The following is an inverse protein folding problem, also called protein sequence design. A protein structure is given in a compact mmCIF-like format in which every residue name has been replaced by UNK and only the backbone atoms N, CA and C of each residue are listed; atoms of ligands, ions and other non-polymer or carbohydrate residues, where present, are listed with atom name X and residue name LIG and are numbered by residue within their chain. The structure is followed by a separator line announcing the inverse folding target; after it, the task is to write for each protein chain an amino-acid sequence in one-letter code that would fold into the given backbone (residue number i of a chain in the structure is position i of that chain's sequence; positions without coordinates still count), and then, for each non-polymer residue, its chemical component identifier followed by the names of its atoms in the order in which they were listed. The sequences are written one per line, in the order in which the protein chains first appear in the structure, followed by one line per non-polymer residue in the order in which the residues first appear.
data_IF_123795660691
#
_entry.id   IF_123795660691
#
_cell.length_a   1.000
_cell.length_b   1.000
_cell.length_c   1.000
_cell.angle_alpha   90.00
_cell.angle_beta   90.00
_cell.angle_gamma   90.00
#
_symmetry.space_group_name_H-M   'P 1'
#
loop_
_entity.id
_entity.type
_entity.pdbx_description
1 polymer ?
#
# COMPACT_ATOMS: atom_id res chain seq x y z
N UNK A 1 6.07 -10.53 -30.44
CA UNK A 1 6.55 -11.57 -29.56
C UNK A 1 7.32 -10.27 -28.30
N UNK A 2 6.34 -10.60 -26.94
CA UNK A 2 6.31 -9.91 -26.12
C UNK A 2 7.79 -10.00 -25.79
N UNK A 3 8.92 -9.37 -25.60
CA UNK A 3 9.95 -9.36 -25.07
C UNK A 3 9.18 -8.77 -23.24
N UNK A 4 10.52 -9.77 -22.50
CA UNK A 4 10.15 -9.98 -21.52
C UNK A 4 10.61 -8.87 -20.66
N UNK A 5 10.49 -7.15 -19.68
CA UNK A 5 10.32 -6.98 -19.36
C UNK A 5 11.17 -6.48 -18.16
N UNK A 6 12.37 -7.62 -18.10
CA UNK A 6 13.14 -8.28 -17.80
C UNK A 6 14.82 -7.13 -17.91
N UNK A 7 15.71 -6.50 -17.72
CA UNK A 7 16.67 -6.17 -17.22
C UNK A 7 17.38 -6.69 -16.57
N UNK A 8 18.47 -7.55 -17.45
CA UNK A 8 19.58 -7.99 -15.98
C UNK A 8 20.51 -6.75 -15.76
N UNK A 9 20.51 -5.73 -15.88
CA UNK A 9 21.14 -4.32 -15.20
C UNK A 9 20.80 -4.35 -13.86
N UNK A 10 21.35 -4.04 -12.74
CA UNK A 10 20.85 -3.29 -11.79
C UNK A 10 20.46 -1.73 -11.61
N UNK A 11 19.14 -1.52 -11.08
CA UNK A 11 18.85 0.18 -11.05
C UNK A 11 19.38 0.22 -10.03
N UNK A 12 20.22 1.85 -10.07
CA UNK A 12 20.88 2.42 -9.11
C UNK A 12 20.79 3.71 -8.79
N UNK A 13 19.84 3.93 -10.68
CA UNK A 13 19.41 5.63 -10.07
C UNK A 13 18.11 5.48 -10.63
N UNK A 14 17.45 7.03 -10.34
CA UNK A 14 16.61 7.38 -11.32
C UNK A 14 16.09 6.72 -12.69
N UNK A 15 17.97 7.35 -13.15
CA UNK A 15 17.97 7.01 -14.87
C UNK A 15 17.54 5.30 -15.48
N UNK A 16 18.42 4.59 -14.65
CA UNK A 16 18.01 3.40 -15.27
C UNK A 16 16.43 2.95 -14.68
N UNK A 17 15.88 3.81 -14.16
CA UNK A 17 14.34 3.14 -14.06
C UNK A 17 13.55 3.24 -14.79
N UNK A 18 13.75 4.76 -15.41
CA UNK A 18 13.27 5.47 -16.43
C UNK A 18 13.76 5.02 -17.86
N UNK A 19 15.54 4.43 -17.92
CA UNK A 19 15.73 3.89 -19.34
C UNK A 19 14.66 2.37 -19.28
N UNK A 20 14.14 1.81 -18.47
CA UNK A 20 13.89 0.27 -18.30
C UNK A 20 12.45 0.40 -18.70
N UNK A 21 11.56 1.55 -18.11
CA UNK A 21 9.99 1.76 -18.49
C UNK A 21 9.50 2.80 -19.04
N UNK A 22 10.32 4.03 -18.96
CA UNK A 22 9.58 5.25 -19.24
C UNK A 22 9.34 5.56 -20.39
N UNK A 23 9.96 5.23 -21.57
CA UNK A 23 9.54 5.32 -23.01
C UNK A 23 8.09 4.36 -22.66
N UNK A 24 8.02 3.58 -22.67
CA UNK A 24 6.49 2.40 -22.67
C UNK A 24 5.55 3.54 -22.04
N UNK A 25 5.87 3.56 -20.28
CA UNK A 25 4.72 4.39 -20.09
C UNK A 25 4.42 6.28 -20.69
N UNK A 26 5.63 6.71 -20.70
CA UNK A 26 5.19 7.97 -21.63
C UNK A 26 4.43 7.74 -23.00
N UNK A 27 4.60 6.61 -23.63
CA UNK A 27 3.28 6.54 -24.90
C UNK A 27 1.84 6.46 -24.58
N UNK A 28 1.52 6.20 -22.88
CA UNK A 28 0.14 5.88 -22.78
C UNK A 28 -0.28 7.32 -22.67
N UNK A 29 -1.97 6.70 -22.93
CA UNK A 29 -2.80 8.34 -22.84
C UNK A 29 -3.62 8.79 -21.60
N UNK A 30 -3.06 7.56 -20.83
CA UNK A 30 -3.71 7.64 -18.88
C UNK A 30 -2.45 7.26 -18.65
N UNK A 31 -3.28 8.18 -17.03
CA UNK A 31 -2.39 7.65 -15.86
C UNK A 31 -2.07 6.47 -15.34
N UNK A 32 -0.81 6.14 -15.07
CA UNK A 32 -0.76 4.55 -14.92
C UNK A 32 0.40 4.73 -13.90
N UNK A 33 0.34 3.76 -12.54
CA UNK A 33 1.17 3.78 -11.87
C UNK A 33 2.28 2.28 -11.86
N UNK A 34 3.01 2.05 -12.12
CA UNK A 34 3.85 0.70 -12.03
C UNK A 34 4.50 0.57 -10.55
N UNK A 35 4.85 -0.66 -10.58
CA UNK A 35 5.73 -1.01 -9.54
C UNK A 35 6.93 -2.32 -10.08
N UNK A 36 8.31 -1.44 -9.80
CA UNK A 36 9.39 -2.50 -9.98
C UNK A 36 9.65 -3.11 -8.73
N UNK A 37 9.91 -4.28 -8.71
CA UNK A 37 10.31 -4.98 -7.67
C UNK A 37 11.96 -5.32 -8.14
N UNK A 38 12.43 -5.12 -6.99
CA UNK A 38 13.54 -5.34 -6.77
C UNK A 38 14.49 -6.45 -5.91
N UNK A 39 15.39 -7.31 -6.38
CA UNK A 39 16.46 -7.92 -5.22
C UNK A 39 17.27 -7.09 -4.77
N UNK A 40 17.86 -8.02 -3.86
CA UNK A 40 19.35 -7.24 -2.71
C UNK A 40 20.47 -6.77 -3.56
N UNK A 41 20.49 -7.06 -4.92
CA UNK A 41 21.21 -6.86 -5.70
C UNK A 41 21.02 -5.47 -6.70
N UNK A 42 19.96 -5.16 -6.37
CA UNK A 42 19.16 -4.07 -7.29
C UNK A 42 18.44 -4.63 -8.79
N UNK A 43 18.77 -5.71 -9.14
CA UNK A 43 18.12 -6.13 -10.51
C UNK A 43 16.55 -6.05 -9.95
N UNK A 44 15.60 -5.81 -11.20
CA UNK A 44 14.68 -5.76 -11.16
C UNK A 44 14.34 -7.53 -11.41
N UNK A 45 12.87 -7.64 -10.42
CA UNK A 45 12.22 -9.09 -10.59
C UNK A 45 11.29 -9.19 -11.24
N UNK A 46 10.74 -8.33 -11.29
CA UNK A 46 9.50 -7.72 -12.34
C UNK A 46 8.79 -6.61 -12.37
N UNK A 47 8.03 -5.98 -13.49
CA UNK A 47 7.17 -5.00 -13.34
C UNK A 47 5.65 -5.50 -13.18
N UNK A 48 4.80 -4.51 -12.33
CA UNK A 48 3.65 -4.62 -12.58
C UNK A 48 2.53 -3.24 -12.60
N UNK A 49 1.74 -3.58 -13.52
CA UNK A 49 0.78 -1.74 -13.57
C UNK A 49 -0.20 -1.92 -12.93
N UNK A 50 0.36 -1.63 -11.26
CA UNK A 50 -1.03 -1.54 -10.12
C UNK A 50 -2.03 -0.67 -10.45
N UNK A 51 -2.31 0.37 -11.35
CA UNK A 51 -3.50 1.12 -11.56
C UNK A 51 -3.20 1.84 -12.71
N UNK A 52 -3.99 1.63 -13.37
CA UNK A 52 -4.58 2.56 -14.97
C UNK A 52 -6.52 3.36 -14.69
N UNK A 53 -5.79 4.70 -14.51
CA UNK A 53 -6.71 5.43 -14.11
C UNK A 53 -7.76 5.95 -15.27
N UNK A 54 -8.62 6.88 -15.16
CA UNK A 54 -9.08 7.63 -16.01
C UNK A 54 -8.03 8.80 -16.50
N UNK A 55 -8.54 9.32 -17.68
CA UNK A 55 -7.57 10.81 -18.00
C UNK A 55 -7.28 11.74 -16.84
N UNK A 56 -7.39 11.51 -15.57
CA UNK A 56 -6.81 12.68 -14.61
C UNK A 56 -6.61 11.76 -13.25
N UNK A 57 -7.14 10.64 -12.96
CA UNK A 57 -7.01 10.49 -11.44
C UNK A 57 -6.68 8.66 -11.78
N UNK A 58 -5.47 8.00 -11.16
CA UNK A 58 -4.76 7.45 -10.61
C UNK A 58 -4.88 6.93 -9.21
N UNK A 59 -5.82 5.68 -8.52
CA UNK A 59 -5.75 5.58 -7.36
C UNK A 59 -5.02 4.23 -7.34
N UNK A 60 -3.90 4.03 -7.24
CA UNK A 60 -2.77 2.70 -6.56
C UNK A 60 -3.44 2.63 -5.25
N UNK A 61 -3.79 1.46 -5.08
CA UNK A 61 -4.27 0.99 -3.64
C UNK A 61 -3.23 0.50 -3.31
N UNK A 62 -2.44 0.75 -1.80
CA UNK A 62 -1.20 0.06 -1.16
C UNK A 62 -1.17 -1.49 -1.06
N UNK A 63 -1.92 -2.02 -1.08
CA UNK A 63 -2.23 -3.56 -0.70
C UNK A 63 -1.91 -3.90 -2.20
N UNK A 64 -2.66 -3.38 -3.56
CA UNK A 64 -2.03 -3.99 -4.89
C UNK A 64 -0.27 -3.94 -5.27
N UNK A 65 -0.19 -2.32 -4.46
CA UNK A 65 1.43 -2.01 -4.99
C UNK A 65 2.18 -3.39 -4.00
N UNK A 66 1.54 -4.07 -2.67
CA UNK A 66 2.57 -4.82 -1.57
C UNK A 66 2.19 -6.19 -2.49
N UNK A 67 1.13 -6.42 -3.02
CA UNK A 67 0.76 -8.08 -3.35
C UNK A 67 1.98 -8.43 -4.13
N UNK A 68 2.01 -7.22 -4.99
CA UNK A 68 3.14 -7.70 -5.69
C UNK A 68 5.18 -7.97 -5.34
N UNK A 69 5.17 -7.47 -4.87
CA UNK A 69 6.32 -7.23 -3.87
C UNK A 69 6.41 -8.88 -3.00
N UNK A 70 5.53 -8.62 -2.21
CA UNK A 70 5.55 -9.85 -1.30
C UNK A 70 5.49 -11.06 -2.23
N UNK A 71 4.44 -10.95 -2.65
CA UNK A 71 4.61 -12.30 -4.09
C UNK A 71 5.77 -12.97 -4.73
N UNK A 72 6.46 -12.09 -5.21
CA UNK A 72 8.05 -12.08 -5.84
C UNK A 72 9.14 -11.91 -5.18
N UNK A 73 8.99 -11.98 -3.56
CA UNK A 73 10.16 -11.86 -2.63
C UNK A 73 10.77 -10.32 -2.74
N UNK A 74 10.33 -9.39 -3.39
CA UNK A 74 11.07 -8.32 -3.36
C UNK A 74 11.75 -7.85 -1.78
N UNK A 75 12.84 -7.28 -2.24
CA UNK A 75 13.65 -6.92 -1.59
C UNK A 75 13.97 -5.44 -0.99
N UNK A 76 13.04 -5.05 -2.21
CA UNK A 76 12.76 -2.91 -2.41
C UNK A 76 12.13 -3.05 -3.59
N UNK A 77 11.34 -1.77 -3.50
CA UNK A 77 10.74 -1.36 -4.53
C UNK A 77 10.63 -0.09 -5.46
N UNK A 78 10.57 0.34 -6.37
CA UNK A 78 10.26 1.73 -7.30
C UNK A 78 8.92 1.46 -7.82
N UNK A 79 8.60 2.82 -7.32
CA UNK A 79 7.25 3.28 -8.67
C UNK A 79 7.46 4.41 -9.39
N UNK A 80 6.87 3.75 -10.25
CA UNK A 80 6.98 4.74 -11.67
C UNK A 80 5.63 4.64 -12.04
N UNK A 81 5.23 6.82 -12.06
CA UNK A 81 3.86 7.01 -12.20
C UNK A 81 4.14 7.84 -13.63
N UNK A 82 2.80 7.40 -14.63
CA UNK A 82 3.06 8.24 -15.97
C UNK A 82 2.15 9.69 -15.73
N UNK A 83 2.42 10.84 -16.22
CA UNK A 83 1.42 11.62 -16.80
C UNK A 83 1.32 12.02 -18.02
N UNK A 84 0.40 11.46 -18.77
CA UNK A 84 0.31 11.77 -20.26
C UNK A 84 -0.21 13.62 -20.66
N UNK A 85 -0.28 14.56 -19.39
CA UNK A 85 0.03 16.26 -19.49
C UNK A 85 1.42 16.35 -19.72
N UNK A 86 2.65 15.55 -19.87
CA UNK A 86 3.57 15.83 -19.54
C UNK A 86 4.09 16.94 -18.37
N UNK A 87 3.14 17.23 -17.34
CA UNK A 87 3.63 17.76 -16.06
C UNK A 87 4.21 16.94 -15.47
N UNK A 88 5.85 16.69 -14.70
CA UNK A 88 6.25 16.11 -14.13
C UNK A 88 6.18 16.96 -12.72
N UNK A 89 5.45 17.79 -12.16
CA UNK A 89 5.37 18.00 -10.81
C UNK A 89 4.19 17.13 -10.15
N UNK A 90 4.28 16.64 -8.93
CA UNK A 90 3.87 16.00 -8.15
C UNK A 90 2.24 16.39 -8.10
N UNK A 91 1.08 15.33 -8.09
CA UNK A 91 -0.08 16.30 -7.61
C UNK A 91 0.08 16.11 -5.81
N UNK A 92 -0.78 16.83 -5.46
CA UNK A 92 -1.53 16.33 -3.85
C UNK A 92 -1.60 14.82 -3.67
N UNK A 93 -2.44 14.02 -4.18
CA UNK A 93 -2.47 12.56 -4.34
C UNK A 93 -1.37 12.02 -4.36
N UNK A 94 0.04 12.06 -5.28
CA UNK A 94 1.08 11.82 -5.29
C UNK A 94 1.60 11.68 -4.45
N UNK A 95 1.76 13.12 -3.84
CA UNK A 95 2.32 13.05 -2.81
C UNK A 95 1.87 12.34 -1.37
N UNK A 96 0.53 12.42 -1.04
CA UNK A 96 -0.47 11.30 -0.01
C UNK A 96 -0.08 9.66 -0.40
N UNK A 97 -0.21 9.50 -1.70
CA UNK A 97 0.06 8.24 -1.71
C UNK A 97 1.41 8.01 -1.44
N UNK A 98 2.76 8.11 -1.72
CA UNK A 98 4.11 8.38 -1.78
C UNK A 98 4.21 8.54 -0.05
N UNK A 99 3.99 9.08 0.96
CA UNK A 99 4.01 9.21 2.08
C UNK A 99 3.04 7.95 3.02
N UNK A 100 2.13 7.64 2.03
CA UNK A 100 1.52 6.43 2.89
C UNK A 100 2.09 5.29 2.40
N UNK A 101 3.05 5.13 0.85
CA UNK A 101 3.69 4.05 0.81
C UNK A 101 4.62 3.97 1.76
N UNK A 102 5.84 4.78 1.95
CA UNK A 102 6.65 5.06 3.05
C UNK A 102 6.28 4.36 4.38
N UNK A 103 5.56 4.71 5.00
CA UNK A 103 4.64 4.56 6.18
C UNK A 103 4.42 2.90 5.95
N UNK A 104 4.06 2.22 5.17
CA UNK A 104 3.93 0.84 5.18
C UNK A 104 5.02 0.27 4.90
N UNK A 105 5.76 0.71 3.64
CA UNK A 105 6.84 -0.16 3.79
C UNK A 105 8.20 -0.37 4.44
N UNK A 106 8.08 0.76 5.46
CA UNK A 106 8.66 0.42 6.84
C UNK A 106 8.21 -0.62 7.51
N UNK A 107 6.68 -1.06 8.07
CA UNK A 107 5.75 -2.07 8.49
C UNK A 107 6.46 -3.25 8.19
N UNK A 108 6.52 -3.00 6.61
CA UNK A 108 6.24 -4.53 5.80
C UNK A 108 7.61 -4.92 5.75
N UNK A 109 8.83 -4.60 5.51
CA UNK A 109 10.45 -4.39 5.64
C UNK A 109 11.01 -4.21 4.40
N UNK A 110 9.98 -3.89 2.93
CA UNK A 110 10.24 -3.55 1.97
C UNK A 110 10.37 -2.46 1.72
N UNK A 111 11.13 -1.72 1.39
CA UNK A 111 11.86 -0.24 1.41
C UNK A 111 10.77 0.03 -0.04
N UNK A 112 10.60 1.38 0.11
CA UNK A 112 10.30 2.15 -1.15
C UNK A 112 11.16 3.09 -1.45
N UNK A 113 12.55 2.65 -2.96
CA UNK A 113 13.35 3.11 -2.85
C UNK A 113 13.03 4.37 -3.69
N UNK A 114 12.28 4.63 -4.33
CA UNK A 114 12.06 5.93 -5.10
C UNK A 114 10.91 6.06 -6.08
N UNK A 115 10.27 6.68 -5.63
CA UNK A 115 8.86 7.55 -6.69
C UNK A 115 9.25 8.06 -7.81
N UNK A 116 9.13 7.55 -9.48
CA UNK A 116 9.45 8.60 -10.59
C UNK A 116 8.36 8.42 -11.07
N UNK A 117 7.84 10.23 -11.48
CA UNK A 117 7.09 10.81 -12.10
C UNK A 117 7.47 10.60 -13.36
N UNK A 118 7.33 10.43 -14.69
CA UNK A 118 7.97 10.37 -15.90
C UNK A 118 6.20 10.99 -16.99
N UNK A 119 6.71 11.76 -18.24
CA UNK A 119 5.25 12.33 -18.77
C UNK A 119 6.30 13.19 -20.09
N UNK A 120 5.31 13.05 -21.03
CA UNK A 120 5.63 13.49 -22.15
C UNK A 120 7.04 12.97 -22.69
N UNK A 121 7.96 13.11 -23.38
CA UNK A 121 9.39 12.95 -24.02
C UNK A 121 9.83 12.41 -22.64
N UNK A 122 10.22 11.10 -23.24
CA UNK A 122 10.85 10.22 -22.25
C UNK A 122 12.63 10.79 -21.77
N UNK A 123 12.94 11.86 -22.22
CA UNK A 123 14.32 12.68 -21.44
C UNK A 123 14.33 13.43 -20.31
N UNK A 124 12.67 13.68 -19.83
CA UNK A 124 12.60 14.01 -18.23
C UNK A 124 11.69 13.21 -17.41
N UNK A 125 12.20 13.53 -15.74
CA UNK A 125 11.39 12.77 -15.03
C UNK A 125 11.29 13.69 -13.94
N UNK A 126 10.68 13.45 -12.82
CA UNK A 126 10.41 13.66 -11.40
C UNK A 126 11.07 12.96 -10.42
N UNK A 127 11.85 12.72 -9.54
CA UNK A 127 12.34 11.89 -8.50
C UNK A 127 12.05 12.58 -7.07
N UNK A 128 11.31 11.69 -6.46
CA UNK A 128 11.36 11.99 -4.73
C UNK A 128 12.01 11.87 -4.23
N UNK A 129 13.13 11.19 -4.52
CA UNK A 129 14.11 10.81 -3.77
C UNK A 129 15.57 11.76 -3.98
N UNK A 130 15.24 12.58 -5.47
CA UNK A 130 16.71 13.19 -5.76
C UNK A 130 15.86 14.74 -5.19
N UNK A 131 15.15 14.60 -4.82
CA UNK A 131 14.32 16.04 -4.43
C UNK A 131 14.30 15.98 -3.29
N UNK A 132 14.85 15.14 -2.23
CA UNK A 132 14.70 14.75 -0.60
C UNK A 132 13.54 15.11 -0.23
N UNK A 133 12.18 14.32 -0.86
CA UNK A 133 11.12 14.70 -0.44
C UNK A 133 10.53 13.22 0.37
N UNK A 134 11.30 11.97 -0.06
CA UNK A 134 11.38 10.91 0.71
C UNK A 134 12.04 11.29 2.34
N UNK A 135 10.87 11.39 3.14
CA UNK A 135 11.19 11.59 4.42
C UNK A 135 10.90 9.98 5.28
N UNK A 136 11.69 9.53 5.40
CA UNK A 136 11.69 8.45 6.29
C UNK A 136 11.76 8.78 7.98
N UNK A 137 10.66 9.11 8.31
CA UNK A 137 10.12 8.78 9.80
C UNK A 137 10.13 7.35 10.12
N UNK A 138 11.63 6.57 11.16
CA UNK A 138 11.67 5.64 11.48
C UNK A 138 10.22 5.58 12.56
N UNK A 139 9.73 4.96 12.36
CA UNK A 139 8.74 4.21 12.85
C UNK A 139 9.01 3.12 14.26
N UNK A 140 9.65 3.78 15.48
CA UNK A 140 9.84 2.68 16.13
C UNK A 140 8.70 1.74 17.06
N UNK A 141 8.96 0.37 16.20
CA UNK A 141 8.39 -0.80 16.92
C UNK A 141 9.05 -1.19 17.79
N UNK A 142 8.11 -1.06 19.01
CA UNK A 142 8.44 -1.42 20.11
C UNK A 142 9.13 -3.34 20.15
N UNK A 143 10.28 -3.14 20.09
CA UNK A 143 11.38 -5.09 19.98
C UNK A 143 10.93 -5.44 21.34
N UNK A 144 11.00 -4.56 22.51
CA UNK A 144 10.47 -5.63 24.14
C UNK A 144 9.61 -5.84 24.40
N UNK A 145 8.93 -7.29 24.45
CA UNK A 145 7.98 -8.04 24.22
C UNK A 145 7.55 -7.69 25.82
N UNK A 146 8.19 -7.24 27.06
CA UNK A 146 7.51 -6.82 28.15
C UNK A 146 6.89 -5.49 28.29
N UNK A 147 7.67 -4.66 27.04
CA UNK A 147 6.26 -3.17 26.87
C UNK A 147 5.38 -2.98 26.25
N UNK A 148 5.04 -4.80 25.73
CA UNK A 148 3.93 -4.53 24.68
C UNK A 148 2.77 -4.78 25.66
N UNK A 149 1.80 -3.24 25.25
CA UNK A 149 0.39 -3.91 26.31
C UNK A 149 -0.58 -4.18 24.90
N UNK A 150 -1.40 -5.65 25.48
CA UNK A 150 -1.93 -6.27 24.95
C UNK A 150 -3.38 -5.85 25.58
N UNK A 151 -4.56 -4.61 24.97
CA UNK A 151 -5.59 -4.42 25.58
C UNK A 151 -6.69 -5.61 25.37
N UNK A 152 -6.47 -6.67 26.62
CA UNK A 152 -7.16 -7.64 27.01
C UNK A 152 -8.46 -7.10 27.29
N UNK A 153 -9.05 -5.87 27.86
CA UNK A 153 -9.99 -5.55 28.42
C UNK A 153 -11.20 -5.34 27.35
N UNK A 154 -11.25 -5.80 26.02
CA UNK A 154 -12.23 -5.46 25.10
C UNK A 154 -12.87 -6.52 24.97
N UNK A 155 -12.97 -7.81 25.40
CA UNK A 155 -13.04 -8.97 24.99
C UNK A 155 -13.78 -10.04 25.89
N UNK A 156 -13.45 -9.51 27.35
CA UNK A 156 -13.81 -10.05 28.37
C UNK A 156 -15.31 -9.15 28.79
N UNK A 157 -15.45 -7.52 28.43
CA UNK A 157 -16.84 -6.72 28.81
C UNK A 157 -17.72 -7.22 28.38
N UNK A 158 -17.54 -7.57 27.05
CA UNK A 158 -18.57 -7.55 25.81
C UNK A 158 -19.90 -9.51 26.20
N UNK A 159 -18.88 -9.90 26.61
CA UNK A 159 -18.94 -11.38 26.77
C UNK A 159 -19.91 -11.41 27.97
N UNK A 160 -19.64 -10.16 28.93
CA UNK A 160 -20.39 -10.48 30.70
C UNK A 160 -21.57 -9.84 30.12
N UNK A 161 -22.06 -8.48 29.10
CA UNK A 161 -22.39 -7.43 28.89
C UNK A 161 -23.86 -8.70 28.06
N UNK A 162 -23.12 -9.20 27.25
CA UNK A 162 -24.12 -10.29 26.58
C UNK A 162 -24.98 -11.57 27.12
N UNK A 163 -24.08 -11.81 28.14
CA UNK A 163 -24.80 -12.88 29.08
C UNK A 163 -25.83 -12.50 30.31
N UNK A 164 -25.41 -10.98 30.80
CA UNK A 164 -26.18 -11.01 31.65
C UNK A 164 -27.76 -10.36 30.77
N UNK A 165 -27.57 -9.62 29.71
CA UNK A 165 -28.56 -9.26 28.90
C UNK A 165 -29.48 -11.02 28.45
N UNK A 166 -29.27 -11.61 27.98
CA UNK A 166 -29.51 -13.05 27.80
C UNK A 166 -30.43 -13.75 29.09
N UNK A 167 -29.68 -13.43 30.18
CA UNK A 167 -30.35 -13.95 31.45
C UNK A 167 -31.28 -13.03 31.63
N UNK A 168 -31.60 -11.67 32.01
CA UNK A 168 -32.60 -11.06 31.72
C UNK A 168 -33.58 -10.94 31.06
N UNK A 169 -33.67 -11.69 29.92
CA UNK A 169 -34.70 -11.87 28.38
C UNK A 169 -35.12 -13.18 28.92
N UNK A 170 -34.24 -14.16 29.22
CA UNK A 170 -34.73 -15.76 29.78
C UNK A 170 -35.88 -15.36 30.99
N UNK A 171 -35.33 -14.58 31.90
CA UNK A 171 -36.73 -14.64 33.47
C UNK A 171 -37.59 -13.39 33.13
N UNK A 172 -37.74 -12.79 32.64
CA UNK A 172 -38.42 -11.95 31.39
C UNK A 172 -39.75 -13.17 31.24
N UNK A 173 -38.99 -13.99 29.88
CA UNK A 173 -40.24 -14.71 29.70
C UNK A 173 -40.66 -16.41 30.44
N UNK A 174 -40.08 -16.11 31.38
CA UNK A 174 -40.58 -16.98 32.75
C UNK A 174 -41.33 -16.65 33.27
N UNK A 175 -41.29 -16.08 34.06
CA UNK A 175 -42.14 -15.02 34.41
C UNK A 175 -44.08 -14.96 33.66
N UNK A 176 -43.65 -14.22 32.61
CA UNK A 176 -45.01 -14.24 31.71
C UNK A 176 -45.88 -15.23 30.85
N UNK A 177 -45.19 -16.98 31.08
CA UNK A 177 -45.55 -18.11 31.38
C UNK A 177 -45.93 -18.41 31.90
N UNK A 178 -45.18 -17.94 33.74
CA UNK A 178 -45.82 -18.43 35.04
C UNK A 178 -47.36 -17.50 34.68
N UNK A 179 -47.38 -16.38 34.77
CA UNK A 179 -48.75 -15.52 34.69
C UNK A 179 -49.83 -15.92 34.04
N UNK A 180 -49.40 -16.41 32.65
CA UNK A 180 -51.12 -16.93 31.64
C UNK A 180 -50.82 -18.26 32.55
N UNK A 181 -50.52 -18.94 33.21
CA UNK A 181 -51.04 -20.51 33.79
C UNK A 181 -51.81 -20.65 35.05
N UNK A 182 -51.80 -19.18 35.76
CA UNK A 182 -52.54 -18.90 37.09
C UNK A 182 -53.73 -18.33 36.81
N UNK A 183 -54.12 -17.52 35.25
CA UNK A 183 -55.12 -16.99 34.57
C UNK A 183 -56.34 -17.97 34.22
N UNK A 184 -56.21 -19.45 34.29
CA UNK A 184 -57.11 -20.14 34.03
C UNK A 184 -57.71 -20.94 35.13
#
# INVERSE_FOLDING_TARGET
QDQPLMSSKPIRSPEDAVELLGEYLCNLDREVVCVINLRTDGKPVNCNFVSMGAVNECIAHPREIFKSAILSNATSMILLHSHPSGNLNPSREDTVMTDRMLKLSELLGIPLVDHIIVGGKNDSYFSFKEKHVLGYQHNKLESDYNNLVFPTACVAENNLNQNEDMAAELKVNEDATVRRRRGR
#
